data_IF_272514739852
#
_entry.id   IF_272514739852
#
_cell.length_a   1.000
_cell.length_b   1.000
_cell.length_c   1.000
_cell.angle_alpha   90.00
_cell.angle_beta   90.00
_cell.angle_gamma   90.00
#
_symmetry.space_group_name_H-M   'P 1'
#
loop_
_entity.id
_entity.type
_entity.pdbx_description
1 polymer ?
#
# COMPACT_ATOMS: atom_id res chain seq x y z
N UNK A 1 -38.96 -58.21 11.40
CA UNK A 1 -38.38 -58.37 10.42
C UNK A 1 -38.04 -57.08 9.45
N UNK A 2 -36.77 -57.17 8.92
CA UNK A 2 -35.96 -56.17 8.47
C UNK A 2 -35.70 -54.73 9.46
N UNK A 3 -34.68 -54.43 10.01
CA UNK A 3 -33.52 -54.91 10.12
C UNK A 3 -32.89 -54.29 8.23
N UNK A 4 -31.86 -53.27 8.41
CA UNK A 4 -30.91 -52.88 7.29
C UNK A 4 -31.71 -51.94 6.43
N UNK A 5 -31.30 -50.63 6.41
CA UNK A 5 -31.41 -49.78 6.13
C UNK A 5 -30.31 -48.56 6.05
N UNK A 6 -28.99 -49.30 6.34
CA UNK A 6 -27.68 -48.86 7.19
C UNK A 6 -26.19 -49.13 6.26
N UNK A 7 -26.47 -49.76 5.00
CA UNK A 7 -25.04 -50.00 4.31
C UNK A 7 -25.48 -48.69 3.41
N UNK A 8 -24.24 -48.25 2.76
CA UNK A 8 -23.49 -47.00 1.56
C UNK A 8 -23.62 -45.75 2.53
N UNK A 9 -23.20 -45.61 3.43
CA UNK A 9 -22.38 -44.49 3.32
C UNK A 9 -20.64 -44.49 2.94
N UNK A 10 -20.03 -44.39 2.09
CA UNK A 10 -18.59 -44.42 1.11
C UNK A 10 -17.84 -42.79 1.75
N UNK A 11 -17.53 -43.06 3.11
CA UNK A 11 -16.33 -41.63 3.21
C UNK A 11 -15.22 -41.92 1.97
N UNK A 12 -15.10 -41.06 1.30
CA UNK A 12 -14.22 -41.09 0.45
C UNK A 12 -13.29 -40.28 1.45
N UNK A 13 -12.20 -40.28 2.40
CA UNK A 13 -11.42 -39.64 3.01
C UNK A 13 -9.95 -40.03 2.13
N UNK A 14 -9.85 -39.26 1.46
CA UNK A 14 -8.23 -38.93 0.71
C UNK A 14 -7.38 -38.74 1.74
N UNK A 15 -6.43 -39.69 2.66
CA UNK A 15 -5.48 -39.20 3.39
C UNK A 15 -4.73 -37.67 2.63
N UNK A 16 -5.21 -36.60 2.87
CA UNK A 16 -4.30 -35.72 2.94
C UNK A 16 -2.59 -35.87 3.40
N UNK A 17 -1.87 -36.39 2.43
CA UNK A 17 -0.66 -36.63 2.90
C UNK A 17 0.00 -35.13 3.53
N UNK A 18 0.74 -34.97 4.66
CA UNK A 18 1.15 -33.82 5.03
C UNK A 18 2.34 -33.79 4.86
N UNK A 19 2.60 -33.11 3.97
CA UNK A 19 3.91 -32.93 3.50
C UNK A 19 4.79 -32.07 4.66
N UNK A 20 5.81 -33.00 5.07
CA UNK A 20 6.69 -32.43 6.61
C UNK A 20 8.04 -31.52 5.97
N UNK A 21 7.64 -30.41 4.96
CA UNK A 21 8.65 -29.06 5.08
C UNK A 21 8.20 -28.34 6.07
N UNK A 22 8.55 -28.74 7.35
CA UNK A 22 8.78 -27.68 8.82
C UNK A 22 9.55 -26.97 8.89
N UNK A 23 8.70 -25.78 8.27
CA UNK A 23 10.09 -24.46 8.33
C UNK A 23 9.44 -23.98 10.18
N UNK A 24 10.59 -24.21 10.85
CA UNK A 24 10.03 -24.11 12.07
C UNK A 24 10.68 -22.11 11.90
N UNK A 25 9.46 -21.84 12.13
CA UNK A 25 9.51 -20.09 12.34
C UNK A 25 9.48 -19.77 14.15
N UNK A 26 10.68 -19.89 14.57
CA UNK A 26 10.12 -19.69 15.95
C UNK A 26 9.90 -18.15 16.51
N UNK A 27 9.06 -17.65 15.32
CA UNK A 27 8.05 -16.34 15.89
C UNK A 27 6.44 -17.24 16.00
N UNK A 28 6.45 -16.59 17.15
CA UNK A 28 4.66 -16.80 17.83
C UNK A 28 3.68 -17.20 16.40
N UNK A 29 3.40 -18.11 16.53
CA UNK A 29 2.83 -18.78 15.01
C UNK A 29 1.51 -17.74 15.53
N UNK A 30 1.21 -17.37 14.27
CA UNK A 30 -0.46 -16.40 14.11
C UNK A 30 -1.50 -17.24 14.77
N UNK A 31 -2.27 -17.18 16.32
CA UNK A 31 -3.00 -17.45 16.33
C UNK A 31 -4.26 -16.93 15.99
N UNK A 32 -5.29 -17.30 15.33
CA UNK A 32 -6.54 -16.55 14.87
C UNK A 32 -6.10 -16.04 13.37
N UNK A 33 -7.72 -15.68 12.92
CA UNK A 33 -7.50 -15.26 11.49
C UNK A 33 -6.43 -14.53 10.96
N UNK A 34 -5.61 -14.33 9.53
CA UNK A 34 -5.08 -13.92 9.18
C UNK A 34 -5.25 -12.53 9.01
N UNK A 35 -4.54 -11.21 9.63
CA UNK A 35 -4.90 -10.13 9.82
C UNK A 35 -4.62 -9.09 8.46
N UNK A 36 -4.02 -9.75 7.26
CA UNK A 36 -3.96 -9.54 5.91
C UNK A 36 -4.95 -8.91 5.60
N UNK A 37 -6.34 -9.40 5.70
CA UNK A 37 -7.72 -9.60 5.62
C UNK A 37 -8.05 -8.06 5.97
N UNK A 38 -8.68 -7.43 5.50
CA UNK A 38 -9.60 -5.75 6.36
C UNK A 38 -10.88 -6.27 6.82
N UNK A 39 -11.42 -7.17 6.83
CA UNK A 39 -12.91 -7.72 7.53
C UNK A 39 -12.43 -8.55 8.63
N UNK A 40 -11.70 -9.33 8.65
CA UNK A 40 -10.59 -10.14 9.77
C UNK A 40 -10.11 -8.67 11.05
N UNK A 41 -9.63 -8.27 10.29
CA UNK A 41 -8.70 -7.38 10.85
C UNK A 41 -9.89 -6.45 11.67
N UNK A 42 -11.02 -6.01 11.32
CA UNK A 42 -11.76 -4.82 11.34
C UNK A 42 -12.94 -5.94 13.05
N UNK A 43 -13.05 -7.12 12.44
CA UNK A 43 -13.75 -8.40 13.66
C UNK A 43 -12.57 -7.90 14.97
N UNK A 44 -10.98 -7.99 14.73
CA UNK A 44 -10.39 -8.50 15.54
C UNK A 44 -10.19 -6.83 16.12
N UNK A 45 -10.49 -5.98 15.45
CA UNK A 45 -10.41 -5.00 16.24
C UNK A 45 -11.67 -4.40 16.69
N UNK A 46 -12.80 -4.93 16.84
CA UNK A 46 -14.28 -4.85 17.61
C UNK A 46 -13.98 -5.61 18.80
N UNK A 47 -13.47 -6.82 18.97
CA UNK A 47 -13.24 -7.72 19.72
C UNK A 47 -12.52 -7.27 20.87
N UNK A 48 -11.62 -6.17 20.37
CA UNK A 48 -10.93 -5.63 21.79
C UNK A 48 -12.23 -4.39 22.29
N UNK A 49 -13.28 -4.29 22.29
CA UNK A 49 -14.27 -3.58 23.11
C UNK A 49 -14.95 -4.39 23.71
N UNK A 50 -15.35 -4.94 22.79
CA UNK A 50 -16.50 -5.98 23.39
C UNK A 50 -16.02 -7.42 24.17
N UNK A 51 -14.61 -7.92 24.08
CA UNK A 51 -14.43 -9.25 24.38
C UNK A 51 -12.95 -9.20 25.12
N UNK A 52 -13.26 -9.40 26.41
CA UNK A 52 -11.44 -9.99 27.04
C UNK A 52 -10.44 -10.53 26.71
N UNK A 53 -9.20 -10.28 26.12
CA UNK A 53 -8.40 -11.30 25.63
C UNK A 53 -8.17 -12.05 26.71
N UNK A 54 -7.76 -13.40 26.12
CA UNK A 54 -7.41 -14.42 27.37
C UNK A 54 -5.65 -14.73 27.35
N UNK A 55 -4.85 -14.36 26.59
CA UNK A 55 -3.76 -14.54 25.59
C UNK A 55 -3.37 -13.02 25.46
N UNK A 56 -1.91 -12.95 25.67
CA UNK A 56 -1.36 -11.83 25.52
C UNK A 56 -0.85 -11.77 23.65
N UNK A 57 -1.14 -12.72 23.07
CA UNK A 57 -0.70 -12.65 22.16
C UNK A 57 -2.10 -12.11 21.35
N UNK A 58 -3.15 -12.44 21.87
CA UNK A 58 -4.14 -12.23 21.52
C UNK A 58 -4.58 -10.74 21.84
N UNK A 59 -4.38 -10.13 22.92
CA UNK A 59 -4.23 -9.04 23.06
C UNK A 59 -3.39 -7.66 22.17
N UNK A 60 -2.20 -8.24 22.21
CA UNK A 60 -1.24 -7.77 21.40
C UNK A 60 -1.86 -7.39 19.96
N UNK A 61 -2.71 -8.81 18.79
CA UNK A 61 -2.69 -8.12 17.60
C UNK A 61 -3.79 -7.60 17.81
N UNK A 62 -5.06 -7.44 19.04
CA UNK A 62 -5.88 -6.93 19.18
C UNK A 62 -5.67 -5.14 19.14
N UNK A 63 -4.45 -5.03 19.37
CA UNK A 63 -4.46 -3.43 19.85
C UNK A 63 -3.75 -3.36 18.45
N UNK A 64 -2.92 -3.72 17.97
CA UNK A 64 -2.35 -3.36 16.70
C UNK A 64 -2.97 -3.39 15.23
N UNK A 65 -4.52 -3.97 15.39
CA UNK A 65 -5.27 -3.88 14.60
C UNK A 65 -6.20 -2.52 14.63
N UNK A 66 -6.41 -2.16 16.20
CA UNK A 66 -7.10 -0.88 16.48
C UNK A 66 -6.20 0.02 16.04
N UNK A 67 -4.57 0.19 16.28
CA UNK A 67 -3.76 1.22 15.94
C UNK A 67 -3.40 1.21 14.41
N UNK A 68 -3.71 0.16 13.49
CA UNK A 68 -3.95 0.59 12.46
C UNK A 68 -5.26 1.01 11.57
N UNK A 69 -6.69 0.66 12.08
CA UNK A 69 -7.61 1.44 11.71
C UNK A 69 -7.77 3.01 12.71
N UNK A 70 -7.35 3.31 13.51
CA UNK A 70 -6.89 4.62 13.62
C UNK A 70 -5.58 5.69 13.31
N UNK A 71 -4.95 5.26 13.08
CA UNK A 71 -3.77 5.71 11.31
C UNK A 71 -4.60 5.86 10.24
N UNK A 72 -5.06 5.11 9.93
CA UNK A 72 -5.82 5.01 8.55
C UNK A 72 -7.19 6.29 8.63
N UNK A 73 -8.05 6.04 9.44
CA UNK A 73 -9.06 6.65 10.01
C UNK A 73 -8.59 8.52 10.06
N UNK A 74 -7.24 8.20 10.92
CA UNK A 74 -6.80 9.94 10.71
C UNK A 74 -6.58 10.10 9.95
N UNK A 75 -5.62 9.51 8.86
CA UNK A 75 -5.24 9.63 7.87
C UNK A 75 -6.19 10.41 6.44
N UNK A 76 -6.86 9.45 6.50
CA UNK A 76 -8.20 9.70 5.45
C UNK A 76 -8.68 10.83 5.89
N UNK A 77 -9.23 10.95 7.24
CA UNK A 77 -10.18 12.13 7.64
C UNK A 77 -9.54 13.22 7.15
N UNK A 78 -8.05 13.53 7.85
CA UNK A 78 -7.72 14.49 7.78
C UNK A 78 -7.68 15.01 5.98
N UNK A 79 -7.20 14.26 5.30
CA UNK A 79 -6.68 14.14 3.65
C UNK A 79 -8.38 14.46 3.75
N UNK A 80 -9.31 13.95 3.56
CA UNK A 80 -11.17 14.29 3.16
C UNK A 80 -10.72 16.11 3.85
N UNK A 81 -10.63 16.33 5.08
CA UNK A 81 -11.14 17.89 5.43
C UNK A 81 -10.02 18.37 4.52
N UNK A 82 -8.88 17.94 4.05
CA UNK A 82 -8.22 18.92 3.42
C UNK A 82 -8.46 19.58 2.32
N UNK A 83 -9.41 18.37 1.20
CA UNK A 83 -9.89 18.44 0.17
C UNK A 83 -11.12 19.06 -0.07
N UNK A 84 -11.90 19.00 1.08
CA UNK A 84 -12.92 19.90 1.34
C UNK A 84 -12.70 21.33 1.79
N UNK A 85 -11.85 21.41 2.13
CA UNK A 85 -11.46 22.36 3.28
C UNK A 85 -9.74 22.66 2.69
N UNK A 86 -9.71 23.41 1.24
CA UNK A 86 -8.09 23.60 0.92
C UNK A 86 -7.18 24.46 1.79
N UNK A 87 -6.07 24.80 2.36
CA UNK A 87 -5.64 25.08 2.90
C UNK A 87 -5.03 26.90 2.30
N UNK A 88 -6.03 27.96 2.69
CA UNK A 88 -5.82 28.93 1.64
C UNK A 88 -4.00 29.79 1.32
N UNK A 89 -3.13 28.77 1.59
CA UNK A 89 -1.70 29.79 1.81
C UNK A 89 -1.65 29.28 -0.37
N UNK A 90 -0.82 30.32 -0.65
CA UNK A 90 -1.00 30.43 -2.20
C UNK A 90 -0.07 28.76 -2.68
N UNK A 91 0.52 28.06 -1.69
CA UNK A 91 0.92 26.66 -2.41
C UNK A 91 0.13 25.93 -3.35
N UNK A 92 -1.16 25.76 -2.87
CA UNK A 92 -2.45 25.31 -3.04
C UNK A 92 -3.20 25.78 -4.40
N UNK A 93 -3.50 27.50 -4.54
CA UNK A 93 -3.37 27.73 -5.55
C UNK A 93 -2.62 27.96 -6.82
N UNK A 94 -1.29 27.44 -6.39
CA UNK A 94 -0.56 27.45 -7.92
C UNK A 94 -0.23 25.40 -7.99
N UNK A 95 -0.73 24.89 -6.97
CA UNK A 95 -0.63 23.20 -7.39
C UNK A 95 -1.21 22.82 -8.23
N UNK A 96 -1.16 23.05 -9.51
CA UNK A 96 -1.48 22.93 -10.87
C UNK A 96 -0.80 21.05 -10.72
N UNK A 97 -1.56 19.98 -10.54
CA UNK A 97 -1.24 18.72 -10.71
C UNK A 97 -0.48 18.45 -12.17
N UNK A 98 -1.79 19.51 -12.88
CA UNK A 98 -1.32 18.95 -14.68
C UNK A 98 -0.11 19.79 -14.71
N UNK A 99 0.45 20.94 -14.24
CA UNK A 99 1.93 21.39 -14.46
C UNK A 99 3.14 20.48 -14.09
N UNK A 100 3.37 20.02 -12.80
CA UNK A 100 4.00 18.93 -12.20
C UNK A 100 4.29 18.25 -13.29
N UNK A 101 3.37 17.40 -14.13
CA UNK A 101 3.34 16.42 -14.33
C UNK A 101 3.60 16.40 -16.31
N UNK A 102 3.34 17.66 -16.80
CA UNK A 102 3.86 18.00 -17.94
C UNK A 102 5.27 17.98 -18.31
N UNK A 103 4.92 16.94 -19.39
CA UNK A 103 6.74 16.99 -20.06
C UNK A 103 7.10 17.62 -20.27
N UNK A 104 8.52 18.18 -19.55
CA UNK A 104 9.54 19.04 -19.59
C UNK A 104 9.81 19.27 -21.45
N UNK A 105 8.88 20.51 -21.71
CA UNK A 105 9.31 20.65 -23.41
C UNK A 105 11.23 20.43 -23.27
N UNK A 106 11.29 19.95 -24.60
CA UNK A 106 12.73 19.76 -24.75
C UNK A 106 13.24 21.02 -24.80
N UNK A 107 14.41 21.63 -24.23
CA UNK A 107 15.26 23.19 -23.90
C UNK A 107 15.12 23.47 -25.61
N UNK A 108 14.31 24.42 -26.35
CA UNK A 108 14.65 24.17 -27.59
C UNK A 108 16.20 25.47 -27.82
N UNK A 109 16.35 24.53 -28.05
CA UNK A 109 17.96 24.60 -28.98
C UNK A 109 17.65 25.81 -29.53
N UNK A 110 18.89 26.55 -29.23
CA UNK A 110 19.14 28.32 -29.94
C UNK A 110 19.03 27.65 -31.25
N UNK A 111 18.56 28.78 -32.12
CA UNK A 111 18.43 28.63 -33.48
C UNK A 111 20.46 28.92 -33.97
N UNK A 112 19.99 27.66 -35.23
CA UNK A 112 21.75 27.53 -35.64
C UNK A 112 21.68 29.02 -36.76
N UNK A 113 23.19 29.21 -36.79
CA UNK A 113 22.95 30.18 -37.77
C UNK A 113 23.63 29.08 -39.01
N UNK A 114 23.66 30.17 -40.53
CA UNK A 114 24.10 29.60 -41.47
C UNK A 114 25.48 28.39 -41.55
N UNK A 115 26.18 29.14 -40.17
CA UNK A 115 27.54 28.32 -40.37
C UNK A 115 27.88 26.90 -39.15
N UNK A 116 26.53 26.38 -39.07
CA UNK A 116 25.76 25.38 -38.44
C UNK A 116 26.80 25.66 -36.78
N UNK A 117 26.36 27.66 -36.74
CA UNK A 117 27.39 27.62 -35.45
C UNK A 117 26.14 28.18 -34.37
N UNK A 118 26.33 28.36 -33.14
CA UNK A 118 25.48 29.37 -32.36
C UNK A 118 26.41 30.68 -31.99
N UNK A 119 25.86 31.39 -31.59
CA UNK A 119 26.14 33.38 -31.20
C UNK A 119 27.14 33.21 -30.45
N UNK A 120 26.79 32.44 -29.33
CA UNK A 120 28.16 31.67 -28.45
C UNK A 120 29.24 31.41 -28.73
N UNK A 121 29.03 30.43 -29.41
CA UNK A 121 30.25 29.50 -30.09
C UNK A 121 30.98 30.34 -30.83
N UNK A 122 30.40 30.98 -32.04
CA UNK A 122 30.79 32.35 -33.04
C UNK A 122 31.83 33.26 -31.98
N UNK A 123 31.57 33.62 -30.90
CA UNK A 123 31.86 35.09 -30.15
C UNK A 123 33.12 33.62 -29.21
N UNK A 124 32.83 33.16 -29.23
CA UNK A 124 34.24 32.08 -28.41
C UNK A 124 35.50 31.76 -29.71
N UNK A 125 34.85 31.38 -30.24
CA UNK A 125 35.95 31.18 -31.17
C UNK A 125 36.46 32.51 -32.16
N UNK A 126 35.81 33.46 -32.28
CA UNK A 126 36.65 34.99 -32.43
C UNK A 126 37.44 35.06 -31.47
N UNK A 127 37.16 34.85 -30.16
CA UNK A 127 37.99 35.61 -28.98
C UNK A 127 39.26 34.48 -28.52
N UNK A 128 39.45 33.18 -29.37
CA UNK A 128 40.08 32.56 -28.94
C UNK A 128 41.06 32.22 -29.58
N UNK A 129 40.57 32.02 -31.30
CA UNK A 129 41.03 31.52 -32.33
C UNK A 129 41.64 32.42 -33.40
N UNK A 130 42.06 33.81 -32.45
CA UNK A 130 43.50 34.67 -33.54
C UNK A 130 44.57 34.19 -33.34
#
# INVERSE_FOLDING_TARGET
MRLLNGLFRIPQQFPKRFRHDQIRRLGQAPQGNNVDNLESAWEEAKRFFYRPSYSYQEFAKRVECVRLFLFWGLVTGLAADLVFRPLKTNYWFNFNFKDRFKTKEPPTLPPLNENHMTDASMEYNRICNF
#
